data_IF_623562477429
#
_entry.id   IF_623562477429
#
_cell.length_a   1.000
_cell.length_b   1.000
_cell.length_c   1.000
_cell.angle_alpha   90.00
_cell.angle_beta   90.00
_cell.angle_gamma   90.00
#
_symmetry.space_group_name_H-M   'P 1'
#
loop_
_entity.id
_entity.type
_entity.pdbx_description
1 polymer ?
#
# COMPACT_ATOMS: atom_id res chain seq x y z
N UNK A 1 -24.37 -7.60 -10.37
CA UNK A 1 -22.36 -7.78 -10.71
C UNK A 1 -22.19 -6.66 -9.35
N UNK A 2 -21.19 -7.84 -8.80
CA UNK A 2 -20.57 -6.77 -7.59
C UNK A 2 -19.35 -6.21 -8.40
N UNK A 3 -19.51 -5.24 -8.36
CA UNK A 3 -18.36 -3.85 -8.43
C UNK A 3 -17.04 -3.90 -7.49
N UNK A 4 -15.81 -4.44 -8.16
CA UNK A 4 -14.25 -4.18 -7.50
C UNK A 4 -14.49 -2.70 -6.42
N UNK A 5 -14.20 -2.88 -5.33
CA UNK A 5 -14.23 -1.33 -4.49
C UNK A 5 -13.71 -1.68 -3.35
N UNK A 6 -12.67 -2.83 -3.20
CA UNK A 6 -11.23 -2.87 -2.50
C UNK A 6 -10.88 -1.09 -2.02
N UNK A 7 -11.08 -0.97 -1.12
CA UNK A 7 -10.22 0.16 -0.29
C UNK A 7 -8.67 0.06 -0.15
N UNK A 8 -7.97 1.17 -0.72
CA UNK A 8 -6.59 1.22 -0.67
C UNK A 8 -6.42 2.22 -0.18
N UNK A 9 -5.91 2.01 0.64
CA UNK A 9 -4.67 3.43 1.61
C UNK A 9 -3.22 3.68 0.88
N UNK A 10 -3.03 4.77 0.47
CA UNK A 10 -1.79 5.38 0.00
C UNK A 10 -1.03 6.46 1.02
N UNK A 11 -0.03 5.96 1.24
CA UNK A 11 1.15 6.98 2.65
C UNK A 11 2.30 6.97 1.86
N UNK A 12 2.37 8.48 1.32
CA UNK A 12 3.13 9.19 0.82
C UNK A 12 3.69 10.57 1.50
N UNK A 13 4.87 11.21 1.46
CA UNK A 13 5.28 12.16 2.22
C UNK A 13 4.85 13.12 0.91
N UNK A 14 5.18 12.31 -0.26
CA UNK A 14 5.75 12.99 -1.59
C UNK A 14 3.95 14.01 -1.89
N UNK A 15 3.53 15.03 -1.80
CA UNK A 15 1.90 15.17 -2.46
C UNK A 15 1.57 14.94 -4.18
N UNK A 16 2.38 15.33 -4.51
CA UNK A 16 2.26 15.40 -5.77
C UNK A 16 2.15 13.51 -6.70
N UNK A 17 3.15 13.29 -6.36
CA UNK A 17 3.13 11.44 -6.22
C UNK A 17 2.15 10.54 -5.61
N UNK A 18 1.44 11.61 -4.31
CA UNK A 18 0.10 11.02 -3.50
C UNK A 18 -1.01 10.68 -4.62
N UNK A 19 -1.16 12.34 -4.98
CA UNK A 19 -2.44 12.56 -5.72
C UNK A 19 -2.28 11.88 -7.09
N UNK A 20 -1.33 11.59 -8.15
CA UNK A 20 -1.16 10.86 -8.78
C UNK A 20 -1.54 9.31 -9.00
N UNK A 21 -1.26 8.72 -8.09
CA UNK A 21 -1.41 7.43 -7.58
C UNK A 21 -2.92 7.01 -6.99
N UNK A 22 -3.31 8.38 -6.27
CA UNK A 22 -5.14 7.94 -6.28
C UNK A 22 -5.58 8.27 -7.37
N UNK A 23 -5.74 9.04 -8.26
CA UNK A 23 -6.10 9.44 -9.37
C UNK A 23 -5.98 7.97 -9.95
N UNK A 24 -4.78 7.05 -10.53
CA UNK A 24 -4.69 6.44 -11.07
C UNK A 24 -5.57 5.15 -10.64
N UNK A 25 -5.56 4.73 -9.18
CA UNK A 25 -6.02 3.72 -8.45
C UNK A 25 -7.59 3.98 -8.96
N UNK A 26 -8.13 4.99 -8.52
CA UNK A 26 -9.70 5.21 -8.35
C UNK A 26 -9.88 5.12 -9.67
N UNK A 27 -9.13 5.28 -10.82
CA UNK A 27 -9.41 5.39 -12.39
C UNK A 27 -9.58 3.40 -12.84
N UNK A 28 -8.90 3.30 -12.32
CA UNK A 28 -8.98 1.43 -11.59
C UNK A 28 -9.93 0.88 -10.88
N UNK A 29 -10.60 1.63 -10.57
CA UNK A 29 -11.92 1.26 -10.35
C UNK A 29 -11.75 0.91 -8.00
N UNK A 30 -10.48 1.49 -7.77
CA UNK A 30 -10.52 0.86 -6.39
C UNK A 30 -11.35 2.33 -5.34
N UNK A 31 -11.31 2.13 -4.30
CA UNK A 31 -11.53 3.29 -3.33
C UNK A 31 -10.26 3.65 -2.50
N UNK A 32 -9.57 4.89 -2.38
CA UNK A 32 -8.49 5.19 -1.92
C UNK A 32 -8.62 6.58 -0.97
N UNK A 33 -8.07 6.18 -0.03
CA UNK A 33 -7.77 7.10 0.81
C UNK A 33 -5.86 7.07 0.60
N UNK A 34 -5.81 8.33 1.52
CA UNK A 34 -4.67 8.78 1.45
C UNK A 34 -3.85 9.67 2.88
N UNK A 35 -3.03 9.17 3.13
CA UNK A 35 -1.99 9.84 4.24
C UNK A 35 -0.58 10.77 3.77
N UNK A 36 -0.27 11.40 4.52
CA UNK A 36 1.08 12.11 4.19
C UNK A 36 2.25 11.52 5.09
N UNK A 37 2.05 10.89 6.08
CA UNK A 37 3.01 10.42 7.11
C UNK A 37 2.61 8.75 7.57
N UNK A 38 3.43 8.74 8.11
CA UNK A 38 3.32 7.57 8.97
C UNK A 38 2.09 7.30 10.03
N UNK A 39 2.05 8.18 11.19
CA UNK A 39 0.74 8.48 11.74
C UNK A 39 -0.12 8.61 11.84
N UNK A 40 -0.42 9.17 10.67
CA UNK A 40 -1.82 9.55 9.82
C UNK A 40 -2.33 8.07 9.19
N UNK A 41 -1.60 7.66 8.86
CA UNK A 41 -1.35 6.52 8.00
C UNK A 41 -2.07 5.27 8.82
N UNK A 42 -1.61 5.29 9.79
CA UNK A 42 -1.48 4.30 10.96
C UNK A 42 -3.10 4.19 11.62
N UNK A 43 -3.29 5.72 11.64
CA UNK A 43 -4.56 6.12 12.29
C UNK A 43 -5.66 5.90 10.97
N UNK A 44 -5.47 6.22 9.94
CA UNK A 44 -6.65 5.42 8.92
C UNK A 44 -6.94 4.52 8.92
N UNK A 45 -5.77 3.90 8.97
CA UNK A 45 -5.65 2.31 8.78
C UNK A 45 -6.69 1.55 10.27
N UNK A 46 -6.39 1.93 11.01
CA UNK A 46 -7.19 1.80 12.15
C UNK A 46 -8.61 1.90 12.16
N UNK A 47 -8.91 2.88 11.74
CA UNK A 47 -10.06 3.90 11.82
C UNK A 47 -11.19 3.05 10.63
N UNK A 48 -10.45 2.40 9.62
CA UNK A 48 -11.18 2.28 8.33
C UNK A 48 -10.97 0.85 7.60
N UNK A 49 -11.95 -0.02 7.08
CA UNK A 49 -11.86 -1.32 6.52
C UNK A 49 -10.47 -1.35 5.20
N UNK A 50 -9.56 -0.92 5.55
CA UNK A 50 -8.48 -1.06 4.44
C UNK A 50 -8.04 -2.26 4.12
N UNK A 51 -8.23 -3.07 3.18
CA UNK A 51 -7.71 -4.01 2.50
C UNK A 51 -6.72 -4.17 1.72
N UNK A 52 -5.48 -3.28 1.32
CA UNK A 52 -4.60 -2.84 0.36
C UNK A 52 -3.72 -1.80 1.04
N UNK A 53 -2.56 -1.79 1.29
CA UNK A 53 -1.84 -0.40 1.76
C UNK A 53 -0.63 -0.12 0.51
N UNK A 54 -0.89 1.00 0.16
CA UNK A 54 0.36 1.39 -0.86
C UNK A 54 1.06 2.16 0.03
N UNK A 55 2.23 1.69 0.12
CA UNK A 55 3.34 2.65 1.03
C UNK A 55 4.75 3.08 0.48
N UNK A 56 4.75 4.47 0.64
CA UNK A 56 5.86 4.77 0.29
C UNK A 56 7.39 4.68 1.35
N UNK A 57 8.24 3.75 1.36
CA UNK A 57 9.66 3.55 2.37
C UNK A 57 9.82 5.07 2.93
N UNK A 58 10.63 5.79 2.20
CA UNK A 58 11.08 7.22 2.61
C UNK A 58 10.24 8.10 3.01
N UNK A 59 10.18 8.13 4.10
CA UNK A 59 9.30 9.14 4.92
C UNK A 59 10.03 10.05 5.89
N UNK A 60 10.34 11.17 6.41
CA UNK A 60 10.49 11.46 7.77
C UNK A 60 9.84 11.28 8.98
N UNK A 61 10.78 10.97 9.98
CA UNK A 61 9.82 10.64 11.23
C UNK A 61 9.85 8.97 11.09
N UNK A 62 8.50 8.37 10.88
CA UNK A 62 8.15 7.24 11.08
C UNK A 62 8.71 7.14 9.24
N UNK A 63 9.57 5.90 8.83
CA UNK A 63 9.77 5.46 7.63
C UNK A 63 9.06 4.29 7.31
N UNK A 64 8.51 3.86 6.06
CA UNK A 64 7.49 3.04 6.00
C UNK A 64 7.70 1.51 6.35
N UNK A 65 9.13 1.11 6.43
CA UNK A 65 9.11 -0.31 7.34
C UNK A 65 8.52 -0.67 8.73
N UNK A 66 8.52 0.45 9.54
CA UNK A 66 8.13 0.56 10.89
C UNK A 66 6.73 0.54 10.40
N UNK A 67 5.78 1.93 9.56
CA UNK A 67 4.76 1.25 9.54
C UNK A 67 4.12 0.23 9.14
N UNK A 68 5.00 -1.27 8.15
CA UNK A 68 4.30 -1.66 7.46
C UNK A 68 4.89 -2.94 8.87
N UNK A 69 5.71 -2.92 9.87
CA UNK A 69 5.58 -3.94 10.91
C UNK A 69 4.60 -3.61 11.75
N UNK A 70 4.00 -2.54 11.80
CA UNK A 70 2.92 -1.83 12.23
C UNK A 70 1.56 -1.78 12.04
N UNK A 71 1.33 -2.20 11.02
CA UNK A 71 0.18 -2.52 10.04
C UNK A 71 0.00 -4.11 9.98
N UNK A 72 0.94 -4.84 9.91
CA UNK A 72 0.96 -6.42 10.07
C UNK A 72 0.64 -6.61 11.30
N UNK A 73 0.90 -5.68 12.46
CA UNK A 73 0.57 -6.29 14.02
C UNK A 73 -0.98 -6.13 14.31
N UNK A 74 -1.31 -4.98 13.20
CA UNK A 74 -3.09 -4.64 13.43
C UNK A 74 -3.99 -5.32 13.05
N UNK A 75 -3.20 -5.94 11.43
CA UNK A 75 -4.60 -6.45 10.99
C UNK A 75 -3.57 -7.41 10.03
N UNK A 76 -3.28 -8.73 10.27
CA UNK A 76 -2.37 -9.54 9.56
C UNK A 76 -2.93 -10.06 8.40
N UNK A 77 -4.01 -9.75 8.17
CA UNK A 77 -4.68 -9.85 6.68
C UNK A 77 -4.12 -9.19 5.74
N UNK A 78 -3.79 -7.97 6.27
CA UNK A 78 -3.81 -7.11 5.09
C UNK A 78 -2.95 -7.03 3.98
N UNK A 79 -2.87 -6.50 2.72
CA UNK A 79 -1.88 -6.57 2.01
C UNK A 79 -1.36 -5.66 1.52
N UNK A 80 -0.15 -5.48 2.04
CA UNK A 80 0.79 -4.59 2.04
C UNK A 80 2.43 -4.32 0.50
N UNK A 81 1.66 -3.52 -0.50
CA UNK A 81 2.85 -2.97 -1.15
C UNK A 81 3.97 -2.15 -0.79
N UNK A 82 4.99 -2.20 -0.99
CA UNK A 82 6.02 -1.32 -0.25
C UNK A 82 6.86 -0.91 -1.51
N UNK A 83 6.88 0.73 -1.56
CA UNK A 83 7.61 1.53 -2.36
C UNK A 83 9.00 2.44 -2.11
N UNK A 84 9.93 2.09 -2.87
CA UNK A 84 11.82 2.10 -2.46
C UNK A 84 11.96 2.74 -3.63
N UNK A 85 12.89 3.66 -3.25
CA UNK A 85 13.57 3.87 -4.35
C UNK A 85 14.62 3.37 -4.99
N UNK A 86 15.21 2.26 -3.79
CA UNK A 86 15.85 0.80 -4.03
C UNK A 86 15.85 -0.52 -3.61
N UNK A 87 16.55 -1.11 -3.92
CA UNK A 87 16.68 -2.31 -3.59
C UNK A 87 17.26 -2.69 -1.83
N UNK A 88 17.18 -3.71 -1.42
CA UNK A 88 18.31 -4.00 -0.47
C UNK A 88 17.81 -3.61 1.02
N UNK A 89 16.44 -3.67 0.79
CA UNK A 89 15.56 -3.67 2.55
C UNK A 89 15.63 -4.94 3.39
N UNK A 90 15.65 -4.26 4.46
CA UNK A 90 16.32 -5.61 5.43
C UNK A 90 15.17 -6.59 5.73
N UNK A 91 15.75 -7.81 5.76
CA UNK A 91 15.11 -8.71 6.26
C UNK A 91 13.35 -8.64 6.93
N UNK A 92 13.96 -7.62 7.69
CA UNK A 92 12.78 -7.31 9.22
C UNK A 92 11.47 -6.51 8.03
N UNK A 93 11.87 -5.63 7.27
CA UNK A 93 11.47 -5.31 6.70
C UNK A 93 10.35 -6.16 5.41
N UNK A 94 11.00 -6.43 4.55
CA UNK A 94 10.75 -7.60 3.78
C UNK A 94 9.88 -8.78 4.03
N UNK A 95 10.13 -9.04 5.51
CA UNK A 95 9.11 -10.35 5.96
C UNK A 95 7.61 -10.20 5.96
N UNK A 96 7.46 -8.76 6.25
CA UNK A 96 6.49 -8.30 6.30
C UNK A 96 5.70 -7.63 5.43
N UNK A 97 5.86 -7.14 4.39
CA UNK A 97 5.24 -6.71 3.09
C UNK A 97 4.87 -7.96 2.03
N UNK A 98 4.32 -8.16 1.72
CA UNK A 98 3.48 -9.06 0.35
C UNK A 98 4.38 -8.57 -0.65
N UNK A 99 4.42 -7.39 -1.04
CA UNK A 99 5.40 -7.01 -2.12
C UNK A 99 6.32 -5.44 -1.92
N UNK A 100 6.96 -5.65 -2.67
CA UNK A 100 7.89 -4.29 -3.16
C UNK A 100 8.60 -4.14 -4.11
N UNK A 101 8.72 -3.25 -4.58
CA UNK A 101 8.94 -2.62 -6.07
C UNK A 101 9.42 -0.93 -5.98
N UNK A 102 10.43 -1.26 -7.04
CA UNK A 102 11.15 0.44 -6.81
C UNK A 102 9.83 1.31 -7.54
N UNK A 103 10.43 2.37 -7.25
CA UNK A 103 9.79 3.81 -7.43
C UNK A 103 9.40 3.79 -9.11
N UNK A 104 10.62 3.27 -10.07
CA UNK A 104 10.97 3.67 -11.06
C UNK A 104 10.23 2.12 -12.00
N UNK A 105 10.23 1.48 -11.25
CA UNK A 105 8.68 0.54 -12.12
C UNK A 105 7.57 1.08 -12.83
N UNK A 106 7.37 2.23 -12.39
CA UNK A 106 6.21 2.94 -12.75
C UNK A 106 4.72 2.81 -12.33
N UNK A 107 3.09 3.47 -12.65
CA UNK A 107 2.31 3.04 -12.19
C UNK A 107 1.43 2.51 -12.62
N UNK A 108 2.11 1.81 -14.36
CA UNK A 108 1.32 0.72 -14.77
C UNK A 108 1.80 -0.62 -13.75
N UNK A 109 3.42 -0.74 -13.92
CA UNK A 109 3.25 -1.69 -13.05
C UNK A 109 2.57 -1.89 -11.71
N UNK A 110 2.68 -1.01 -10.77
CA UNK A 110 2.22 -0.66 -9.35
C UNK A 110 0.45 -1.33 -9.74
N UNK A 111 -0.10 -0.95 -10.76
CA UNK A 111 -1.44 -1.07 -11.10
C UNK A 111 -1.44 -3.11 -11.04
N UNK A 112 -0.65 -3.42 -11.76
CA UNK A 112 -0.39 -4.52 -12.45
C UNK A 112 -0.48 -5.90 -10.99
N UNK A 113 0.60 -4.99 -10.33
CA UNK A 113 0.89 -6.10 -8.88
C UNK A 113 0.17 -6.37 -8.00
N UNK A 114 -0.41 -4.64 -7.80
CA UNK A 114 -2.08 -4.51 -7.19
C UNK A 114 -2.61 -5.29 -7.52
N UNK A 115 -3.43 -5.28 -8.16
CA UNK A 115 -3.98 -6.02 -8.79
C UNK A 115 -4.13 -7.83 -8.65
N UNK A 116 -3.15 -8.12 -8.70
CA UNK A 116 -2.69 -9.13 -8.88
C UNK A 116 -2.66 -10.28 -7.20
N UNK A 117 -2.20 -8.95 -6.78
CA UNK A 117 -2.10 -9.45 -5.13
C UNK A 117 -3.66 -9.49 -5.05
N UNK A 118 -4.71 -8.84 -4.82
CA UNK A 118 -5.91 -8.39 -4.58
C UNK A 118 -6.87 -10.01 -5.39
N UNK A 119 -6.35 -9.95 -6.49
CA UNK A 119 -7.61 -11.43 -7.00
C UNK A 119 -6.65 -12.60 -6.31
N UNK A 120 -4.97 -12.57 -6.15
CA UNK A 120 -5.18 -14.13 -5.08
C UNK A 120 -5.73 -14.34 -4.25
N UNK A 121 -5.86 -12.71 -3.26
CA UNK A 121 -6.89 -13.08 -1.43
C UNK A 121 -8.26 -13.54 -2.08
N UNK A 122 -8.63 -12.62 -3.12
CA UNK A 122 -10.46 -13.19 -3.30
C UNK A 122 -10.31 -14.51 -3.78
N UNK A 123 -9.50 -15.72 -4.82
CA UNK A 123 -9.30 -16.49 -5.17
C UNK A 123 -9.20 -17.27 -3.88
N UNK A 124 -8.26 -17.10 -2.56
CA UNK A 124 -8.20 -18.06 -2.16
C UNK A 124 -9.62 -18.44 -1.28
N UNK A 125 -10.41 -17.12 -1.11
CA UNK A 125 -12.21 -17.15 -0.11
C UNK A 125 -12.64 -17.70 -1.35
N UNK A 126 -12.52 -17.99 -2.29
CA UNK A 126 -13.36 -19.03 -2.69
C UNK A 126 -13.50 -20.58 -2.38
#
# INVERSE_FOLDING_TARGET
MKLNSNLVLCVDDEAVGLQVRKILLERAGYRVLTASDGPSGLEIFSSEPVEAVVLDYSMPGMHGGEVAIRMRQTKPQVLILLLSAYMGLSPEVTSVVDLYMTKGEGAPVLLEKLSSLLQSINASQE
#
